data_IF_172567703959
#
_entry.id   IF_172567703959
#
_cell.length_a   1.000
_cell.length_b   1.000
_cell.length_c   1.000
_cell.angle_alpha   90.00
_cell.angle_beta   90.00
_cell.angle_gamma   90.00
#
_symmetry.space_group_name_H-M   'P 1'
#
loop_
_entity.id
_entity.type
_entity.pdbx_description
1 polymer ?
#
# COMPACT_ATOMS: atom_id res chain seq x y z
N UNK A 1 14.37 -53.40 22.87
CA UNK A 1 12.95 -53.47 22.74
C UNK A 1 12.91 -51.74 23.21
N UNK A 2 12.97 -51.40 24.20
CA UNK A 2 13.03 -49.70 24.25
C UNK A 2 13.50 -48.43 23.16
N UNK A 3 14.59 -49.69 22.96
CA UNK A 3 15.59 -48.32 22.28
C UNK A 3 15.03 -48.33 20.68
N UNK A 4 13.65 -49.21 20.01
CA UNK A 4 13.43 -49.19 19.03
C UNK A 4 12.47 -48.57 19.01
N UNK A 5 11.47 -48.67 19.80
CA UNK A 5 10.58 -47.82 20.36
C UNK A 5 10.85 -46.60 19.91
N UNK A 6 11.66 -45.90 20.66
CA UNK A 6 12.28 -44.30 20.44
C UNK A 6 12.28 -44.19 19.45
N UNK A 7 13.06 -44.96 18.47
CA UNK A 7 14.32 -44.39 17.13
C UNK A 7 13.01 -44.13 16.37
N UNK A 8 11.63 -45.45 16.52
CA UNK A 8 10.45 -44.94 15.65
C UNK A 8 10.08 -43.87 16.05
N UNK A 9 9.57 -43.45 16.88
CA UNK A 9 9.23 -42.11 17.38
C UNK A 9 10.00 -41.04 17.15
N UNK A 10 11.15 -40.99 17.16
CA UNK A 10 12.06 -39.80 16.34
C UNK A 10 12.08 -39.83 15.32
N UNK A 11 11.81 -41.01 14.42
CA UNK A 11 11.51 -40.71 12.92
C UNK A 11 10.22 -39.78 12.73
N UNK A 12 9.44 -40.50 13.31
CA UNK A 12 8.08 -40.27 13.10
C UNK A 12 8.11 -38.89 13.40
N UNK A 13 8.34 -37.96 14.20
CA UNK A 13 8.60 -36.65 14.62
C UNK A 13 9.51 -36.01 13.74
N UNK A 14 10.58 -36.25 13.04
CA UNK A 14 11.42 -35.49 12.25
C UNK A 14 10.63 -35.62 10.69
N UNK A 15 10.11 -36.54 10.31
CA UNK A 15 9.47 -36.57 8.54
C UNK A 15 7.50 -35.30 8.88
N UNK A 16 7.32 -35.94 10.54
CA UNK A 16 6.07 -34.60 10.57
C UNK A 16 6.71 -33.34 10.58
N UNK A 17 7.94 -32.87 11.34
CA UNK A 17 8.29 -32.01 11.15
C UNK A 17 8.96 -31.12 10.03
N UNK A 18 9.21 -32.18 9.25
CA UNK A 18 10.19 -31.59 7.60
C UNK A 18 8.52 -31.48 7.00
N UNK A 19 7.50 -32.45 6.98
CA UNK A 19 6.05 -31.85 6.07
C UNK A 19 5.34 -30.76 6.55
N UNK A 20 5.61 -30.52 7.77
CA UNK A 20 4.96 -29.28 8.53
C UNK A 20 5.41 -27.86 7.96
N UNK A 21 6.67 -27.93 7.62
CA UNK A 21 7.83 -27.34 7.22
C UNK A 21 7.74 -26.53 5.60
N UNK A 22 7.54 -27.97 5.14
CA UNK A 22 7.59 -28.07 3.87
C UNK A 22 6.40 -27.13 3.03
N UNK A 23 5.15 -27.59 4.19
CA UNK A 23 3.70 -27.30 3.67
C UNK A 23 3.59 -25.38 4.17
N UNK A 24 4.47 -25.51 5.26
CA UNK A 24 4.38 -23.96 5.90
C UNK A 24 5.23 -23.05 4.67
N UNK A 25 6.09 -23.29 4.09
CA UNK A 25 6.75 -22.71 3.05
C UNK A 25 6.41 -22.94 1.90
N UNK A 26 5.72 -23.40 1.17
CA UNK A 26 4.68 -23.43 0.27
C UNK A 26 3.74 -23.20 0.43
N UNK A 27 3.57 -22.37 1.11
CA UNK A 27 1.89 -21.87 1.23
C UNK A 27 2.13 -20.58 0.75
N UNK A 28 1.30 -20.48 -0.68
CA UNK A 28 1.32 -18.94 -1.01
C UNK A 28 0.88 -17.68 -0.01
N UNK A 29 1.33 -16.68 -0.29
CA UNK A 29 1.16 -15.64 0.57
C UNK A 29 -0.08 -15.53 0.69
N UNK A 30 -0.93 -15.36 1.59
CA UNK A 30 -2.56 -14.64 1.54
C UNK A 30 -2.54 -13.42 0.93
N UNK A 31 -3.63 -13.34 -0.23
CA UNK A 31 -3.76 -12.20 -1.19
C UNK A 31 -4.43 -11.21 0.21
N UNK A 32 -5.50 -11.66 0.89
CA UNK A 32 -5.88 -11.11 1.85
C UNK A 32 -5.25 -10.49 3.09
N UNK A 33 -4.14 -10.50 3.66
CA UNK A 33 -3.22 -10.47 4.13
C UNK A 33 -2.07 -9.19 3.82
N UNK A 34 -1.82 -9.43 2.03
CA UNK A 34 -1.08 -8.42 1.67
C UNK A 34 -1.82 -7.35 1.11
N UNK A 35 -2.93 -7.70 0.44
CA UNK A 35 -4.37 -6.23 0.02
C UNK A 35 -4.42 -5.87 1.72
N UNK A 36 -4.40 -6.14 2.68
CA UNK A 36 -4.17 -5.33 4.24
C UNK A 36 -3.03 -5.17 4.58
N UNK A 37 -1.96 -4.69 4.31
CA UNK A 37 -0.86 -4.76 4.31
C UNK A 37 -0.81 -3.55 3.50
N UNK A 38 -0.89 -3.51 2.07
CA UNK A 38 -0.90 -3.09 0.83
C UNK A 38 -2.05 -1.40 1.28
N UNK A 39 -2.97 -1.43 1.81
CA UNK A 39 -4.26 -0.84 2.35
C UNK A 39 -3.85 0.19 3.50
N UNK A 40 -2.92 -0.82 4.76
CA UNK A 40 -2.62 0.02 5.96
C UNK A 40 -0.73 0.97 5.25
N UNK A 41 -0.24 0.74 4.15
CA UNK A 41 0.76 1.69 3.34
C UNK A 41 0.03 3.01 3.14
N UNK A 42 -1.62 2.85 2.25
CA UNK A 42 -2.01 4.33 1.82
C UNK A 42 -2.15 5.03 2.37
N UNK A 43 -1.81 6.51 2.39
CA UNK A 43 -2.59 7.87 2.74
C UNK A 43 -2.93 8.45 2.17
N UNK A 44 -4.23 8.95 2.58
CA UNK A 44 -5.04 9.95 1.50
C UNK A 44 -4.59 11.59 1.69
N UNK A 45 -3.70 12.11 0.81
CA UNK A 45 -3.33 13.03 0.80
C UNK A 45 -4.74 14.09 0.01
N UNK A 46 -4.90 15.03 1.26
CA UNK A 46 -6.04 16.16 0.40
C UNK A 46 -5.78 17.58 0.14
N UNK A 47 -5.77 17.58 -0.89
CA UNK A 47 -5.20 18.52 -1.98
C UNK A 47 -5.87 19.97 -1.69
N UNK A 48 -5.54 21.40 -2.23
CA UNK A 48 -6.04 22.00 -1.73
C UNK A 48 -7.71 22.36 -2.77
N UNK A 49 -8.39 23.51 -2.56
CA UNK A 49 -9.50 23.52 -3.18
C UNK A 49 -9.05 24.88 -4.04
N UNK A 50 -8.86 25.16 -5.32
CA UNK A 50 -8.22 25.68 -6.07
C UNK A 50 -9.77 26.25 -6.93
N UNK A 51 -9.69 27.13 -7.18
CA UNK A 51 -10.44 28.44 -7.73
C UNK A 51 -10.34 28.53 -9.68
N UNK A 52 -10.75 28.26 -10.37
CA UNK A 52 -10.60 28.55 -11.86
C UNK A 52 -11.98 29.76 -12.11
N UNK A 53 -11.08 30.87 -12.89
CA UNK A 53 -12.46 31.92 -13.63
C UNK A 53 -12.29 30.90 -14.82
N UNK A 54 -13.86 30.95 -15.07
CA UNK A 54 -14.50 30.60 -16.65
C UNK A 54 -14.60 31.60 -17.24
N UNK A 55 -13.77 31.94 -18.36
CA UNK A 55 -13.62 33.50 -18.87
C UNK A 55 -14.33 32.76 -20.42
N UNK A 56 -15.48 33.74 -20.92
CA UNK A 56 -16.00 33.93 -22.38
C UNK A 56 -16.13 34.56 -22.89
N UNK A 57 -16.34 35.18 -24.12
CA UNK A 57 -16.47 36.37 -24.95
C UNK A 57 -15.71 37.52 -24.27
N UNK A 58 -14.43 37.31 -23.30
CA UNK A 58 -13.53 38.30 -22.82
C UNK A 58 -14.08 38.81 -21.51
N UNK A 59 -15.01 38.30 -20.57
CA UNK A 59 -15.37 38.20 -19.43
C UNK A 59 -15.36 37.12 -18.88
N UNK A 60 -15.34 37.35 -17.14
CA UNK A 60 -15.27 36.13 -16.03
C UNK A 60 -17.05 35.86 -15.81
N UNK A 61 -17.28 34.75 -16.41
CA UNK A 61 -18.49 34.02 -16.39
C UNK A 61 -19.09 33.39 -15.33
N UNK A 62 -17.76 32.63 -14.87
CA UNK A 62 -18.09 32.31 -13.17
C UNK A 62 -16.58 31.79 -12.73
N UNK A 63 -17.06 30.84 -11.66
CA UNK A 63 -15.79 30.29 -11.19
C UNK A 63 -16.02 28.98 -10.81
N UNK A 64 -15.20 27.90 -11.19
CA UNK A 64 -15.19 26.83 -10.71
C UNK A 64 -14.46 26.35 -9.72
N UNK A 65 -14.58 25.33 -8.52
CA UNK A 65 -14.15 25.25 -7.63
C UNK A 65 -13.63 23.60 -7.68
N UNK A 66 -12.63 23.68 -7.27
CA UNK A 66 -12.22 21.70 -8.12
C UNK A 66 -11.17 21.99 -6.28
N UNK A 67 -10.93 20.43 -6.32
CA UNK A 67 -10.24 19.78 -4.79
C UNK A 67 -9.68 18.35 -5.66
N UNK A 68 -8.48 18.36 -5.74
CA UNK A 68 -7.66 17.16 -6.42
C UNK A 68 -7.38 16.24 -4.65
N UNK A 69 -7.72 14.85 -4.37
CA UNK A 69 -6.96 13.89 -3.47
C UNK A 69 -6.78 12.88 -3.93
N UNK A 70 -5.63 12.66 -2.94
CA UNK A 70 -4.52 11.23 -4.08
C UNK A 70 -4.45 10.25 -3.01
N UNK A 71 -4.34 9.11 -3.20
CA UNK A 71 -3.72 8.02 -2.14
C UNK A 71 -2.38 7.59 -2.80
N UNK A 72 -1.79 7.92 -2.05
CA UNK A 72 -0.24 8.02 -1.78
C UNK A 72 0.31 6.99 -0.89
N UNK A 73 1.53 6.52 -1.50
CA UNK A 73 2.00 5.17 -0.27
C UNK A 73 3.05 6.33 0.56
N UNK A 74 3.00 5.83 1.87
CA UNK A 74 3.38 6.70 3.23
C UNK A 74 4.80 6.49 2.93
N UNK A 75 5.64 5.45 2.41
CA UNK A 75 6.94 5.06 2.57
C UNK A 75 7.80 6.14 1.34
N UNK A 76 6.81 6.56 0.53
CA UNK A 76 7.51 7.16 -0.73
C UNK A 76 7.30 8.46 -0.09
N UNK A 77 6.21 8.88 0.82
CA UNK A 77 6.09 10.55 1.22
C UNK A 77 7.17 10.74 2.24
N UNK A 78 7.72 9.83 3.00
CA UNK A 78 8.83 9.91 4.22
C UNK A 78 9.85 10.38 3.70
N UNK A 79 10.15 10.43 2.30
CA UNK A 79 11.56 10.66 1.67
C UNK A 79 11.18 12.15 0.81
N UNK A 80 10.16 12.47 0.74
CA UNK A 80 9.98 13.90 0.33
C UNK A 80 10.08 14.91 1.64
N UNK A 81 10.56 15.88 1.27
CA UNK A 81 10.99 17.08 2.43
C UNK A 81 10.08 18.03 1.70
N UNK A 82 9.63 18.61 0.68
CA UNK A 82 8.77 19.29 0.35
C UNK A 82 7.14 19.48 1.03
N UNK A 83 6.42 20.40 1.17
CA UNK A 83 5.36 19.82 1.66
C UNK A 83 4.18 19.40 0.15
N UNK A 84 4.01 18.46 0.63
CA UNK A 84 3.05 16.95 -0.66
C UNK A 84 1.85 17.93 -1.40
N UNK A 85 0.99 18.76 -0.89
CA UNK A 85 0.18 19.40 -1.27
C UNK A 85 0.13 20.40 -2.26
N UNK A 86 1.35 21.10 -2.20
CA UNK A 86 1.96 22.21 -3.23
C UNK A 86 2.41 21.97 -3.85
N UNK A 87 3.18 21.04 -4.15
CA UNK A 87 3.85 19.51 -5.32
C UNK A 87 3.12 19.07 -5.79
N UNK A 88 1.71 18.86 -5.35
CA UNK A 88 0.94 17.79 -6.27
C UNK A 88 0.30 18.71 -7.01
N UNK A 89 0.11 20.30 -6.54
CA UNK A 89 -1.14 21.32 -7.06
C UNK A 89 0.14 21.84 -8.32
N UNK A 90 1.53 22.00 -8.11
CA UNK A 90 2.43 22.55 -8.93
C UNK A 90 2.52 21.76 -10.34
N UNK A 91 2.37 20.36 -10.26
CA UNK A 91 2.77 19.44 -11.41
C UNK A 91 1.50 19.11 -11.96
N UNK A 92 0.10 19.49 -11.54
CA UNK A 92 -1.19 19.63 -12.23
C UNK A 92 -1.40 20.84 -12.85
N UNK A 93 -0.57 22.08 -12.78
CA UNK A 93 -0.25 23.42 -13.37
C UNK A 93 0.64 23.01 -14.72
N UNK A 94 1.65 22.47 -14.58
CA UNK A 94 2.78 22.70 -15.15
C UNK A 94 2.94 21.35 -16.49
N UNK A 95 2.41 20.34 -16.05
CA UNK A 95 2.00 19.51 -17.30
C UNK A 95 0.89 20.30 -18.52
#
# INVERSE_FOLDING_TARGET
MLKLIITGVWVAAVTLGAVYFSIQMAKAPDPALDAAKAKAVQELVRGETVTYPLIAAGKVEGYFLAKASFITDKTKLEEIKLPIPELLTDELYTE
#
